data_IF_829252859453
#
_entry.id   IF_829252859453
#
_cell.length_a   1.000
_cell.length_b   1.000
_cell.length_c   1.000
_cell.angle_alpha   90.00
_cell.angle_beta   90.00
_cell.angle_gamma   90.00
#
_symmetry.space_group_name_H-M   'P 1'
#
loop_
_entity.id
_entity.type
_entity.pdbx_description
1 polymer ?
#
# COMPACT_ATOMS: atom_id res chain seq x y z
N UNK A 1 -48.87 -16.87 -47.12
CA UNK A 1 -48.04 -15.16 -47.90
C UNK A 1 -47.38 -15.75 -48.01
N UNK A 2 -46.60 -16.47 -48.19
CA UNK A 2 -44.64 -16.68 -48.07
C UNK A 2 -44.11 -17.73 -49.45
N UNK A 3 -44.98 -17.56 -50.39
CA UNK A 3 -44.63 -18.22 -51.19
C UNK A 3 -44.54 -17.31 -52.66
N UNK A 4 -43.11 -16.85 -52.60
CA UNK A 4 -42.38 -16.22 -54.01
C UNK A 4 -40.90 -15.98 -53.92
N UNK A 5 -40.66 -16.59 -52.65
CA UNK A 5 -39.01 -16.47 -52.59
C UNK A 5 -38.06 -17.56 -53.16
N UNK A 6 -37.27 -17.38 -54.22
CA UNK A 6 -36.73 -18.24 -54.87
C UNK A 6 -35.82 -19.18 -54.13
N UNK A 7 -35.24 -20.09 -54.28
CA UNK A 7 -34.14 -20.91 -53.35
C UNK A 7 -33.22 -20.23 -52.97
N UNK A 8 -32.24 -19.55 -53.69
CA UNK A 8 -31.27 -18.96 -53.45
C UNK A 8 -31.77 -17.55 -52.37
N UNK A 9 -32.96 -16.80 -52.56
CA UNK A 9 -33.50 -16.18 -51.39
C UNK A 9 -33.33 -16.80 -50.02
N UNK A 10 -34.18 -17.71 -49.75
CA UNK A 10 -34.41 -18.77 -48.73
C UNK A 10 -33.07 -18.92 -47.98
N UNK A 11 -31.95 -19.44 -49.18
CA UNK A 11 -30.37 -19.93 -48.35
C UNK A 11 -29.86 -18.41 -47.83
N UNK A 12 -30.13 -16.91 -48.48
CA UNK A 12 -29.53 -16.08 -48.14
C UNK A 12 -29.97 -15.29 -46.76
N UNK A 13 -31.29 -15.75 -46.66
CA UNK A 13 -31.74 -15.30 -45.11
C UNK A 13 -31.47 -16.49 -44.05
N UNK A 14 -31.09 -17.55 -44.43
CA UNK A 14 -30.45 -18.29 -43.49
C UNK A 14 -29.45 -17.83 -42.87
N UNK A 15 -28.51 -17.31 -43.91
CA UNK A 15 -27.22 -17.78 -43.92
C UNK A 15 -27.13 -15.43 -43.21
N UNK A 16 -27.76 -14.83 -43.51
CA UNK A 16 -28.08 -13.23 -42.64
C UNK A 16 -28.32 -14.05 -41.23
N UNK A 17 -29.24 -14.56 -40.54
CA UNK A 17 -29.58 -14.60 -39.39
C UNK A 17 -28.53 -15.81 -39.09
N UNK A 18 -27.81 -16.74 -39.76
CA UNK A 18 -26.42 -16.95 -38.54
C UNK A 18 -25.57 -15.73 -38.50
N UNK A 19 -25.25 -15.25 -39.29
CA UNK A 19 -24.21 -13.58 -39.33
C UNK A 19 -24.52 -12.93 -38.25
N UNK A 20 -26.11 -12.69 -37.89
CA UNK A 20 -27.02 -12.00 -36.92
C UNK A 20 -27.07 -12.69 -35.57
N UNK A 21 -26.99 -14.10 -35.18
CA UNK A 21 -26.15 -14.32 -34.10
C UNK A 21 -24.92 -14.32 -33.91
N UNK A 22 -24.25 -14.52 -35.01
CA UNK A 22 -22.90 -14.29 -34.46
C UNK A 22 -22.42 -13.12 -33.97
N UNK A 23 -22.79 -11.96 -34.49
CA UNK A 23 -22.73 -10.65 -34.45
C UNK A 23 -23.42 -10.11 -32.77
N UNK A 24 -24.73 -10.63 -32.38
CA UNK A 24 -24.82 -10.82 -30.99
C UNK A 24 -23.79 -11.32 -30.18
N UNK A 25 -23.73 -12.72 -30.41
CA UNK A 25 -22.69 -13.26 -29.45
C UNK A 25 -21.55 -12.35 -29.43
N UNK A 26 -20.62 -12.15 -30.33
CA UNK A 26 -19.39 -11.57 -30.53
C UNK A 26 -19.57 -9.90 -29.67
N UNK A 27 -20.63 -9.13 -29.43
CA UNK A 27 -21.13 -7.84 -28.64
C UNK A 27 -21.26 -8.38 -27.37
N UNK A 28 -22.32 -9.43 -27.08
CA UNK A 28 -22.13 -9.84 -25.40
C UNK A 28 -21.02 -10.30 -24.71
N UNK A 29 -20.16 -11.07 -25.74
CA UNK A 29 -18.61 -11.43 -25.37
C UNK A 29 -17.66 -10.27 -24.74
N UNK A 30 -17.74 -8.88 -25.98
CA UNK A 30 -16.55 -7.96 -25.70
C UNK A 30 -17.95 -7.27 -24.45
N UNK A 31 -18.98 -7.38 -24.41
CA UNK A 31 -19.65 -6.70 -22.90
C UNK A 31 -19.37 -7.23 -21.81
N UNK A 32 -19.08 -8.51 -21.82
CA UNK A 32 -18.41 -9.50 -20.56
C UNK A 32 -17.28 -9.58 -20.10
N UNK A 33 -16.28 -9.26 -21.41
CA UNK A 33 -14.67 -9.04 -21.67
C UNK A 33 -14.47 -7.75 -20.91
N UNK A 34 -15.05 -6.86 -21.25
CA UNK A 34 -15.12 -5.26 -20.88
C UNK A 34 -15.17 -5.39 -19.27
N UNK A 35 -16.20 -6.12 -18.35
CA UNK A 35 -16.33 -6.00 -17.03
C UNK A 35 -15.77 -6.95 -16.36
N UNK A 36 -15.31 -7.95 -16.79
CA UNK A 36 -13.82 -8.61 -16.42
C UNK A 36 -12.41 -8.04 -16.12
N UNK A 37 -11.95 -6.87 -16.98
CA UNK A 37 -10.75 -6.38 -17.05
C UNK A 37 -10.85 -5.27 -16.07
N UNK A 38 -12.04 -4.22 -16.05
CA UNK A 38 -12.62 -3.11 -15.14
C UNK A 38 -11.85 -3.85 -13.62
N UNK A 39 -12.61 -5.28 -13.12
CA UNK A 39 -12.60 -5.54 -11.78
C UNK A 39 -11.40 -6.31 -11.57
N UNK A 40 -10.82 -6.79 -12.57
CA UNK A 40 -9.60 -7.55 -12.54
C UNK A 40 -8.20 -6.26 -11.96
N UNK A 41 -8.83 -5.26 -13.06
CA UNK A 41 -7.69 -4.11 -12.58
C UNK A 41 -7.74 -3.58 -11.89
N UNK A 42 -8.93 -3.19 -11.15
CA UNK A 42 -9.44 -2.87 -9.77
C UNK A 42 -9.17 -3.07 -8.86
N UNK A 43 -9.08 -4.92 -8.60
CA UNK A 43 -8.37 -5.85 -7.53
C UNK A 43 -6.73 -5.36 -7.56
N UNK A 44 -6.30 -6.14 -8.82
CA UNK A 44 -4.97 -5.88 -8.88
C UNK A 44 -4.24 -4.38 -8.06
N UNK A 45 -5.10 -3.00 -8.64
CA UNK A 45 -4.79 -1.72 -7.82
C UNK A 45 -4.73 -2.03 -6.36
N UNK A 46 -5.67 -2.41 -5.81
CA UNK A 46 -6.20 -2.32 -4.36
C UNK A 46 -5.05 -3.32 -3.91
N UNK A 47 -4.79 -4.56 -4.08
CA UNK A 47 -3.82 -5.38 -3.67
C UNK A 47 -2.14 -4.59 -3.83
N UNK A 48 -1.90 -3.84 -4.46
CA UNK A 48 -0.20 -3.14 -4.50
C UNK A 48 -0.82 -2.26 -4.16
N UNK A 49 -1.46 -1.72 -3.53
CA UNK A 49 -1.91 -0.33 -2.44
C UNK A 49 -1.69 -0.96 -0.69
N UNK A 50 -2.42 -2.24 -0.99
CA UNK A 50 -2.05 -3.19 0.77
C UNK A 50 -0.57 -3.52 0.74
N UNK A 51 -0.43 -3.86 -0.28
CA UNK A 51 1.04 -4.30 -0.48
C UNK A 51 2.42 -3.19 -0.07
N UNK A 52 2.19 -1.66 -0.77
CA UNK A 52 2.73 -1.06 -0.66
C UNK A 52 2.93 -0.27 0.70
N UNK A 53 1.44 -0.47 1.45
CA UNK A 53 0.84 0.05 2.46
C UNK A 53 1.79 -0.79 4.11
N UNK A 54 1.80 -2.27 3.38
CA UNK A 54 2.79 -3.27 4.48
C UNK A 54 3.92 -3.17 4.39
N UNK A 55 4.77 -2.97 2.99
CA UNK A 55 6.29 -2.42 2.81
C UNK A 55 6.73 -0.97 3.55
N UNK A 56 5.86 -0.05 4.01
CA UNK A 56 6.08 0.90 4.79
C UNK A 56 5.48 0.96 6.52
N UNK A 57 4.84 0.00 6.63
CA UNK A 57 4.96 -0.76 7.78
C UNK A 57 6.37 -1.32 8.54
N UNK A 58 6.73 -2.20 8.08
CA UNK A 58 7.87 -3.19 7.58
C UNK A 58 8.95 -2.19 7.94
N UNK A 59 9.37 -1.18 7.22
CA UNK A 59 9.77 0.00 6.82
C UNK A 59 10.14 1.05 8.09
N UNK A 60 9.31 0.86 8.61
CA UNK A 60 8.96 2.01 10.17
C UNK A 60 9.58 0.87 11.31
N UNK A 61 8.84 -0.56 11.27
CA UNK A 61 9.23 -1.49 12.30
C UNK A 61 10.52 -1.83 12.34
N UNK A 62 11.53 -1.69 10.90
CA UNK A 62 12.99 -1.83 11.11
C UNK A 62 13.82 -0.92 11.78
N UNK A 63 13.39 0.30 11.67
CA UNK A 63 13.80 1.49 12.16
C UNK A 63 13.56 1.63 13.74
N UNK A 64 12.73 1.05 14.15
CA UNK A 64 12.66 1.07 15.12
C UNK A 64 13.20 -0.16 16.10
N UNK A 65 13.20 -1.48 15.73
CA UNK A 65 13.94 -2.33 15.52
C UNK A 65 15.92 -2.45 15.61
N UNK A 66 16.73 -1.63 14.81
CA UNK A 66 17.26 -1.35 14.50
C UNK A 66 17.93 0.17 15.92
N UNK A 67 17.05 0.80 16.13
CA UNK A 67 17.38 1.82 16.87
C UNK A 67 17.43 1.20 18.18
N UNK A 68 16.37 0.06 19.02
CA UNK A 68 16.44 -0.51 20.33
C UNK A 68 18.06 -1.58 20.06
N UNK A 69 17.86 -2.12 18.81
CA UNK A 69 19.15 -2.90 18.79
C UNK A 69 20.35 -2.13 19.35
N UNK A 70 20.90 -1.40 18.51
CA UNK A 70 21.59 -0.23 18.76
C UNK A 70 21.82 0.14 20.17
N UNK A 71 20.55 0.87 20.50
CA UNK A 71 20.45 1.56 22.11
C UNK A 71 20.74 0.67 23.11
N UNK A 72 20.83 -0.66 22.74
CA UNK A 72 21.01 -1.91 23.67
C UNK A 72 22.63 -2.12 24.05
N UNK A 73 23.31 -2.67 22.53
CA UNK A 73 24.40 -3.24 22.43
C UNK A 73 25.61 -2.44 22.33
N UNK A 74 24.96 -1.28 21.30
CA UNK A 74 25.82 0.44 21.13
C UNK A 74 26.93 -0.61 19.91
N UNK A 75 26.72 -1.44 19.28
CA UNK A 75 26.99 -2.30 17.94
C UNK A 75 26.56 -1.41 16.86
N UNK A 76 27.50 -0.77 15.71
CA UNK A 76 26.84 -0.23 15.04
C UNK A 76 25.96 -1.12 13.73
N UNK A 77 26.66 -2.52 13.78
CA UNK A 77 25.44 -3.39 12.71
C UNK A 77 24.00 -3.33 13.02
N UNK A 78 23.60 -2.97 13.82
CA UNK A 78 22.13 -2.53 14.66
C UNK A 78 21.79 -1.48 13.56
N UNK A 79 22.54 -0.50 13.03
CA UNK A 79 21.93 0.45 12.14
C UNK A 79 21.69 0.56 10.91
N UNK A 80 22.31 -0.32 10.36
CA UNK A 80 21.76 -1.11 8.91
C UNK A 80 20.35 -1.32 8.95
N UNK A 81 19.67 -1.95 9.78
CA UNK A 81 17.83 -1.88 9.71
C UNK A 81 17.60 -0.75 9.56
N UNK A 82 18.29 0.10 10.10
CA UNK A 82 17.90 1.52 10.65
C UNK A 82 17.67 2.12 9.35
N UNK A 83 18.73 2.33 8.64
CA UNK A 83 19.48 3.37 7.55
C UNK A 83 17.91 2.55 6.39
N UNK A 84 18.30 1.58 6.07
CA UNK A 84 17.42 0.64 5.02
C UNK A 84 16.46 1.02 5.12
N UNK A 85 15.45 0.64 6.52
CA UNK A 85 14.16 1.50 6.91
C UNK A 85 13.94 2.46 6.33
N UNK A 86 14.72 3.73 6.62
CA UNK A 86 14.80 5.27 6.48
C UNK A 86 14.47 5.17 4.94
N UNK A 87 15.09 4.62 4.45
CA UNK A 87 15.45 4.89 2.71
C UNK A 87 13.99 4.05 2.06
N UNK A 88 13.30 3.05 2.15
CA UNK A 88 12.73 2.17 1.98
C UNK A 88 11.33 3.28 2.50
N UNK A 89 11.34 3.66 3.22
CA UNK A 89 10.16 4.44 3.43
C UNK A 89 9.72 5.67 2.31
N UNK A 90 11.07 6.46 2.71
CA UNK A 90 10.92 7.54 1.58
C UNK A 90 10.61 7.06 0.62
N UNK A 91 10.88 6.03 -0.11
CA UNK A 91 10.76 5.37 -1.51
C UNK A 91 8.91 5.15 -1.58
N UNK A 92 8.85 3.83 -0.55
CA UNK A 92 7.59 3.37 -0.64
C UNK A 92 6.39 4.19 0.27
N UNK A 93 6.44 5.42 0.56
CA UNK A 93 5.42 6.18 0.36
C UNK A 93 5.46 7.21 -1.00
N UNK A 94 5.99 7.29 -1.11
CA UNK A 94 6.34 8.60 -2.58
C UNK A 94 5.47 7.26 -3.63
N UNK A 95 5.51 6.53 -3.83
CA UNK A 95 5.11 5.37 -4.51
C UNK A 95 3.20 4.91 -4.39
N UNK A 96 3.20 5.39 -3.07
CA UNK A 96 1.68 5.59 -1.94
C UNK A 96 1.01 6.60 -2.69
N UNK A 97 1.84 7.63 -2.74
CA UNK A 97 1.38 8.99 -3.35
C UNK A 97 0.95 9.04 -4.00
N UNK A 98 1.63 7.90 -5.56
CA UNK A 98 1.40 7.59 -7.11
C UNK A 98 0.40 7.14 -6.81
N UNK A 99 0.03 6.02 -6.16
CA UNK A 99 -1.21 5.03 -6.37
C UNK A 99 -2.25 5.36 -5.81
N UNK A 100 -2.21 6.85 -5.24
CA UNK A 100 -3.71 7.03 -4.15
C UNK A 100 -3.94 8.14 -4.03
N UNK A 101 -3.05 9.05 -5.80
CA UNK A 101 -3.24 10.16 -6.28
C UNK A 101 -4.82 10.74 -6.62
N UNK A 102 -5.87 9.94 -6.79
CA UNK A 102 -7.18 9.99 -7.36
C UNK A 102 -7.97 9.64 -5.50
N UNK A 103 -7.28 9.66 -4.51
CA UNK A 103 -8.05 9.30 -3.25
C UNK A 103 -7.54 10.25 -2.02
N UNK A 104 -8.66 11.88 -2.35
CA UNK A 104 -7.68 12.63 -1.48
C UNK A 104 -7.49 12.56 -0.06
N UNK A 105 -8.50 11.56 0.53
CA UNK A 105 -8.11 11.38 2.05
C UNK A 105 -7.40 10.25 2.25
N UNK A 106 -7.13 9.51 0.88
CA UNK A 106 -5.96 8.57 1.77
C UNK A 106 -4.29 9.58 1.41
N UNK A 107 -4.37 10.77 0.56
CA UNK A 107 -3.32 11.69 0.31
C UNK A 107 -3.32 12.50 1.56
N UNK A 108 -4.04 12.90 2.60
CA UNK A 108 -4.08 13.26 3.44
C UNK A 108 -3.35 12.50 5.22
N UNK A 109 -3.81 11.03 4.95
CA UNK A 109 -3.31 10.34 5.67
C UNK A 109 -1.91 10.20 5.68
N UNK A 110 -1.61 10.05 4.10
CA UNK A 110 -0.53 10.03 3.56
C UNK A 110 0.27 11.19 3.73
N UNK A 111 0.40 12.15 4.11
CA UNK A 111 0.70 13.83 4.67
C UNK A 111 1.28 13.53 5.98
N UNK A 112 -0.20 13.20 6.67
CA UNK A 112 0.11 12.95 8.36
C UNK A 112 0.73 12.36 8.71
N UNK A 113 0.96 10.92 8.29
CA UNK A 113 1.84 9.81 8.08
C UNK A 113 3.43 10.26 8.01
N UNK A 114 3.82 11.13 7.07
CA UNK A 114 4.92 11.80 6.80
C UNK A 114 4.95 12.68 7.91
N UNK A 115 4.67 13.57 8.07
CA UNK A 115 5.00 14.55 9.49
C UNK A 115 5.61 13.30 10.62
N UNK A 116 4.39 12.65 11.01
CA UNK A 116 4.83 12.29 12.50
C UNK A 116 5.91 11.19 11.94
N UNK A 117 6.17 11.05 11.01
CA UNK A 117 7.18 9.85 10.60
C UNK A 117 8.37 11.04 10.92
N UNK A 118 8.97 12.03 10.33
CA UNK A 118 9.65 13.11 10.03
C UNK A 118 10.13 13.76 11.76
N UNK A 119 8.99 13.58 12.79
CA UNK A 119 8.90 14.15 14.17
C UNK A 119 9.78 13.01 14.27
N UNK A 120 8.78 11.66 14.94
CA UNK A 120 9.86 10.16 15.35
C UNK A 120 10.83 9.92 15.11
N UNK A 121 11.56 10.02 13.84
CA UNK A 121 12.55 9.89 13.23
C UNK A 121 14.08 11.45 13.83
N UNK A 122 13.27 12.37 13.73
CA UNK A 122 14.59 13.28 14.63
C UNK A 122 14.15 13.41 15.80
N UNK A 123 13.30 13.53 16.49
CA UNK A 123 12.94 13.37 18.21
C UNK A 123 13.70 11.98 18.83
N UNK A 124 13.28 11.26 18.28
CA UNK A 124 12.78 10.12 18.89
C UNK A 124 14.26 8.72 18.17
N UNK A 125 14.11 8.73 17.10
CA UNK A 125 15.45 7.69 16.89
C UNK A 125 16.10 8.44 16.97
N UNK A 126 16.86 9.49 16.53
CA UNK A 126 18.50 9.73 16.28
C UNK A 126 18.50 10.74 17.50
N UNK A 127 17.64 10.96 18.50
CA UNK A 127 17.93 11.25 19.82
C UNK A 127 18.08 9.95 20.95
N UNK A 128 18.01 9.11 20.55
CA UNK A 128 18.36 7.72 20.74
C UNK A 128 19.69 7.35 20.58
N UNK A 129 19.73 7.31 19.17
CA UNK A 129 21.16 7.22 18.59
C UNK A 129 22.25 8.06 19.30
N UNK A 130 21.81 9.48 19.28
CA UNK A 130 22.78 10.43 19.81
C UNK A 130 23.59 10.12 21.24
N UNK A 131 21.90 9.92 22.06
CA UNK A 131 22.01 9.49 23.42
C UNK A 131 23.07 8.48 23.65
N UNK A 132 22.72 7.19 23.10
CA UNK A 132 24.00 6.17 22.93
C UNK A 132 25.47 6.64 22.66
N UNK A 133 25.60 7.10 21.33
CA UNK A 133 27.23 7.96 21.22
C UNK A 133 27.30 8.78 21.86
N UNK A 134 26.86 9.02 22.79
CA UNK A 134 27.19 10.33 24.06
C UNK A 134 27.50 9.48 25.02
N UNK A 135 26.68 8.18 25.70
CA UNK A 135 27.07 7.42 26.60
C UNK A 135 28.78 6.75 25.82
N UNK A 136 29.21 6.44 24.71
CA UNK A 136 30.29 6.00 24.66
C UNK A 136 31.24 6.87 24.74
N UNK A 137 30.97 8.18 24.53
CA UNK A 137 32.23 9.17 24.58
C UNK A 137 32.32 9.82 26.04
N UNK A 138 31.49 9.03 27.34
CA UNK A 138 31.50 9.59 28.55
C UNK A 138 30.89 10.64 28.71
N UNK A 139 29.83 10.74 28.02
CA UNK A 139 29.23 12.09 28.23
C UNK A 139 27.68 12.12 29.20
N UNK A 140 27.25 10.75 28.98
CA UNK A 140 26.19 10.11 29.34
C UNK A 140 26.02 8.90 30.21
N UNK A 141 25.00 8.80 30.44
CA UNK A 141 24.92 6.95 31.16
C UNK A 141 24.62 6.04 30.71
N UNK A 142 24.24 4.57 30.95
CA UNK A 142 23.98 3.66 30.10
C UNK A 142 22.23 3.64 30.90
N UNK A 143 21.78 4.72 32.06
CA UNK A 143 20.74 4.71 33.03
C UNK A 143 20.08 6.40 31.93
N UNK A 144 20.68 7.01 31.82
CA UNK A 144 20.12 7.71 30.36
C UNK A 144 19.57 7.11 29.42
N UNK A 145 20.03 6.21 28.73
CA UNK A 145 19.57 5.49 27.14
C UNK A 145 18.49 4.68 27.71
N UNK A 146 18.39 3.92 29.02
CA UNK A 146 17.27 3.09 29.70
C UNK A 146 16.62 3.82 29.64
N UNK A 147 16.74 4.95 30.48
CA UNK A 147 15.47 5.89 30.97
C UNK A 147 14.65 6.86 29.70
N UNK A 148 15.51 7.07 28.57
CA UNK A 148 14.90 6.84 27.32
C UNK A 148 13.71 5.86 26.90
N UNK A 149 14.32 5.06 26.42
CA UNK A 149 13.58 3.95 26.44
C UNK A 149 12.30 3.27 26.87
N UNK A 150 12.63 3.51 28.47
CA UNK A 150 11.36 3.03 28.92
C UNK A 150 9.85 4.27 29.32
N UNK A 151 10.59 5.48 29.27
CA UNK A 151 9.48 6.42 28.98
C UNK A 151 8.83 6.68 27.64
N UNK A 152 9.12 5.54 26.56
CA UNK A 152 8.05 5.22 25.40
C UNK A 152 7.59 6.57 24.44
N UNK A 153 8.39 7.31 24.55
CA UNK A 153 8.15 8.52 23.60
C UNK A 153 8.19 8.20 22.10
N UNK A 154 8.78 7.01 22.05
CA UNK A 154 8.76 6.68 20.29
C UNK A 154 7.68 6.05 20.09
N UNK A 155 6.90 5.54 20.86
CA UNK A 155 5.69 4.17 20.72
C UNK A 155 4.64 5.30 20.55
N UNK A 156 4.22 6.23 20.98
CA UNK A 156 2.80 7.05 20.82
C UNK A 156 3.12 7.24 19.12
N UNK A 157 4.29 7.86 18.87
CA UNK A 157 4.14 8.23 17.60
C UNK A 157 4.22 7.09 16.20
N UNK A 158 4.91 6.13 16.96
CA UNK A 158 4.74 4.72 16.36
C UNK A 158 3.06 4.20 16.23
N UNK A 159 2.62 4.41 17.33
CA UNK A 159 1.07 3.70 17.53
C UNK A 159 0.37 4.48 16.66
N UNK A 160 0.27 5.74 15.97
CA UNK A 160 -0.65 6.82 15.58
C UNK A 160 0.04 6.37 14.01
N UNK A 161 1.35 6.42 13.69
CA UNK A 161 1.62 5.77 12.46
C UNK A 161 1.31 4.51 12.40
N UNK A 162 0.80 3.55 13.37
CA UNK A 162 0.17 2.08 12.75
C UNK A 162 -1.37 2.60 12.00
N UNK A 163 -1.68 3.69 12.90
CA UNK A 163 -3.00 3.73 13.16
C UNK A 163 -3.61 3.72 11.47
N UNK A 164 -2.63 4.92 11.23
CA UNK A 164 -2.76 5.99 10.02
C UNK A 164 -2.76 4.77 8.68
N UNK A 165 -1.55 4.07 8.75
CA UNK A 165 -1.24 3.13 7.85
C UNK A 165 -2.61 1.44 7.81
N UNK A 166 -3.04 1.24 9.11
CA UNK A 166 -4.71 0.62 9.33
C UNK A 166 -5.63 1.14 8.78
N UNK A 167 -5.91 2.12 8.92
CA UNK A 167 -7.02 2.95 8.11
C UNK A 167 -6.41 3.06 6.63
N UNK A 168 -5.84 3.24 6.19
CA UNK A 168 -5.30 2.83 4.52
C UNK A 168 -5.96 1.39 4.52
N UNK A 169 -5.10 1.07 4.72
CA UNK A 169 -5.48 -0.52 4.86
C UNK A 169 -6.93 -1.04 4.87
N UNK A 170 -7.58 -0.17 5.77
CA UNK A 170 -8.86 -0.65 5.85
C UNK A 170 -10.34 0.28 4.66
N UNK A 171 -9.77 0.95 4.39
CA UNK A 171 -10.42 1.50 3.01
C UNK A 171 -10.17 0.91 1.93
N UNK A 172 -8.88 0.42 1.15
CA UNK A 172 -8.61 -0.27 0.43
C UNK A 172 -9.20 -1.37 0.32
N UNK A 173 -9.40 -2.43 1.56
CA UNK A 173 -10.17 -3.46 1.90
C UNK A 173 -11.66 -3.73 1.72
N UNK A 174 -12.39 -2.62 1.92
CA UNK A 174 -13.85 -1.97 1.82
C UNK A 174 -14.07 -1.98 0.17
N UNK A 175 -12.77 -1.50 -0.50
CA UNK A 175 -12.92 -1.19 -2.00
C UNK A 175 -13.01 -2.72 -2.58
N UNK A 176 -12.75 -3.99 -2.04
CA UNK A 176 -12.42 -5.47 -2.16
C UNK A 176 -13.76 -5.56 -2.39
N UNK A 177 -14.53 -5.65 -0.97
CA UNK A 177 -15.86 -6.26 -0.58
C UNK A 177 -16.58 -5.74 -1.52
N UNK A 178 -17.21 -4.52 -1.71
CA UNK A 178 -17.83 -3.89 -2.92
C UNK A 178 -17.78 -4.36 -4.24
N UNK A 179 -16.69 -4.48 -4.54
CA UNK A 179 -16.11 -5.14 -5.73
C UNK A 179 -17.29 -6.15 -6.54
N UNK A 180 -17.73 -6.47 -7.40
CA UNK A 180 -18.16 -7.11 -8.01
C UNK A 180 -17.60 -8.21 -8.10
N UNK A 181 -17.88 -9.96 -7.26
CA UNK A 181 -17.26 -10.64 -7.42
C UNK A 181 -17.55 -11.37 -8.72
N UNK A 182 -16.41 -11.61 -9.41
CA UNK A 182 -16.84 -12.92 -10.02
C UNK A 182 -16.73 -14.32 -10.28
N UNK A 183 -17.86 -14.67 -10.14
CA UNK A 183 -18.19 -15.59 -9.53
C UNK A 183 -18.58 -16.64 -10.97
#
# INVERSE_FOLDING_TARGET
>A
MFSRFTISQKLSLGFGLIILIICIMVAVVRDAFSKIDEATNWNIHTYTVLEASNKLLISLTNIETGMRGFALSGDDDFLAPLIAGKNNFGQVHGELVKLTSDNPAQQQRLAELKVIQQKWFGEDIEGTVALRRSMVAGKATIDDVVKRIKDRQDKAKMDGMRKLIADLQQDEQKLLSDSPRVS
#
